data_IF_185724615563
#
_entry.id   IF_185724615563
#
_cell.length_a   1.000
_cell.length_b   1.000
_cell.length_c   1.000
_cell.angle_alpha   90.00
_cell.angle_beta   90.00
_cell.angle_gamma   90.00
#
_symmetry.space_group_name_H-M   'P 1'
#
loop_
_entity.id
_entity.type
_entity.pdbx_description
1 polymer ?
#
# COMPACT_ATOMS: atom_id res chain seq x y z
N UNK A 1 15.48 20.59 -22.44
CA UNK A 1 15.19 18.88 -22.34
C UNK A 1 15.01 18.93 -20.85
N UNK A 2 15.82 19.40 -19.85
CA UNK A 2 16.31 18.61 -18.32
C UNK A 2 14.50 18.65 -17.56
N UNK A 3 13.65 19.78 -18.18
CA UNK A 3 12.16 19.96 -17.77
C UNK A 3 11.38 18.57 -17.74
N UNK A 4 11.63 17.96 -18.82
CA UNK A 4 10.69 17.18 -19.40
C UNK A 4 11.02 15.54 -19.24
N UNK A 5 12.57 15.33 -18.20
CA UNK A 5 12.24 13.76 -17.98
C UNK A 5 12.52 13.91 -16.07
N UNK A 6 12.05 15.01 -15.33
CA UNK A 6 11.93 15.29 -13.97
C UNK A 6 10.03 14.93 -13.80
N UNK A 7 9.08 15.30 -15.07
CA UNK A 7 8.23 14.82 -15.02
C UNK A 7 8.07 13.86 -15.30
N UNK A 8 8.59 13.06 -16.05
CA UNK A 8 8.25 11.36 -16.72
C UNK A 8 8.91 10.63 -15.26
N UNK A 9 9.73 11.17 -14.34
CA UNK A 9 10.07 10.32 -13.24
C UNK A 9 8.98 10.14 -12.25
N UNK A 10 8.32 11.36 -12.27
CA UNK A 10 7.17 11.59 -11.07
C UNK A 10 5.67 10.85 -11.48
N UNK A 11 5.75 10.08 -12.81
CA UNK A 11 4.30 9.45 -12.98
C UNK A 11 4.56 8.00 -13.02
N UNK A 12 5.70 7.52 -12.82
CA UNK A 12 6.12 5.93 -12.71
C UNK A 12 5.54 5.16 -11.92
N UNK A 13 5.91 5.50 -10.27
CA UNK A 13 6.28 5.16 -9.12
C UNK A 13 4.65 5.41 -7.96
N UNK A 14 3.24 5.62 -8.63
CA UNK A 14 2.48 5.47 -7.69
C UNK A 14 2.59 3.86 -7.42
N UNK A 15 3.39 3.40 -6.18
CA UNK A 15 2.65 2.50 -5.20
C UNK A 15 1.39 2.62 -4.78
N UNK A 16 0.41 2.31 -5.39
CA UNK A 16 -0.94 1.90 -4.87
C UNK A 16 -0.81 0.85 -3.64
N UNK A 17 -0.87 0.95 -2.38
CA UNK A 17 -1.19 0.06 -1.35
C UNK A 17 -2.61 -0.17 -1.72
N UNK A 18 -3.58 -0.80 -1.65
CA UNK A 18 -4.31 -1.16 -1.26
C UNK A 18 -5.04 -2.46 -0.53
N UNK A 19 -5.22 -1.61 1.08
CA UNK A 19 -5.39 -2.48 1.99
C UNK A 19 -7.12 -2.94 2.15
N UNK A 20 -7.52 -3.37 1.50
CA UNK A 20 -9.08 -4.12 2.18
C UNK A 20 -9.33 -4.94 3.41
N UNK A 21 -9.87 -3.93 4.39
CA UNK A 21 -10.03 -4.44 6.02
C UNK A 21 -11.24 -4.71 6.25
N UNK A 22 -11.72 -6.12 6.41
CA UNK A 22 -13.29 -5.81 6.44
C UNK A 22 -13.50 -5.99 8.18
N UNK A 23 -14.05 -5.02 8.45
CA UNK A 23 -14.47 -4.80 10.08
C UNK A 23 -15.63 -5.43 9.79
N UNK A 24 -16.07 -6.61 10.69
CA UNK A 24 -17.00 -7.17 10.95
C UNK A 24 -17.38 -6.45 12.87
N UNK A 25 -18.35 -5.61 12.86
CA UNK A 25 -18.79 -4.81 14.29
C UNK A 25 -20.21 -5.25 14.12
N UNK A 26 -20.62 -6.44 14.93
CA UNK A 26 -22.23 -6.50 15.36
C UNK A 26 -22.63 -5.62 16.16
N UNK A 27 -23.52 -4.53 15.81
CA UNK A 27 -24.39 -3.68 16.57
C UNK A 27 -25.08 -2.73 15.85
N UNK A 28 -26.57 -2.61 15.79
CA UNK A 28 -27.35 -2.11 15.11
C UNK A 28 -27.79 -1.50 14.13
N UNK A 29 -27.67 -1.67 13.04
CA UNK A 29 -28.14 -0.96 11.92
C UNK A 29 -26.89 0.10 11.00
N UNK A 30 -25.61 -0.11 11.50
CA UNK A 30 -24.88 0.36 11.03
C UNK A 30 -24.58 -0.34 9.44
N UNK A 31 -24.64 0.39 8.76
CA UNK A 31 -24.09 -0.19 7.04
C UNK A 31 -23.12 -0.45 6.93
N UNK A 32 -22.76 -1.60 5.62
CA UNK A 32 -21.73 -2.40 5.88
C UNK A 32 -20.50 -1.54 4.84
N UNK A 33 -19.53 -1.45 5.76
CA UNK A 33 -18.55 -0.07 5.17
C UNK A 33 -17.29 -1.27 4.45
N UNK A 34 -17.24 -0.82 2.97
CA UNK A 34 -16.04 -1.25 2.80
C UNK A 34 -15.09 0.00 2.57
N UNK A 35 -13.64 -0.40 3.09
CA UNK A 35 -12.38 0.66 3.08
C UNK A 35 -11.68 0.93 2.23
N UNK A 36 -11.14 1.60 1.49
CA UNK A 36 -9.80 1.69 0.83
C UNK A 36 -8.84 2.87 0.88
N UNK A 37 -7.68 1.91 1.53
CA UNK A 37 -6.19 3.25 1.53
C UNK A 37 -5.91 3.74 0.56
N UNK A 38 -5.46 5.00 -0.29
CA UNK A 38 -4.64 5.23 -1.02
C UNK A 38 -3.82 5.90 -0.38
N UNK A 39 -2.33 5.59 -1.09
CA UNK A 39 -1.17 6.42 -0.26
C UNK A 39 -0.42 7.09 -0.99
N UNK A 40 -0.07 8.14 -1.10
CA UNK A 40 1.10 8.85 -2.10
C UNK A 40 2.18 8.93 -1.39
N UNK A 41 3.23 8.49 -2.34
CA UNK A 41 4.68 8.29 -1.38
C UNK A 41 5.34 9.21 -2.41
N UNK A 42 6.52 9.64 -1.88
CA UNK A 42 7.70 9.79 -2.59
C UNK A 42 8.71 8.72 -3.30
N UNK A 43 9.59 8.71 -4.03
CA UNK A 43 10.59 7.85 -4.66
C UNK A 43 11.58 7.19 -3.63
N UNK A 44 11.15 7.57 -2.03
CA UNK A 44 11.95 6.73 -1.20
C UNK A 44 11.04 5.96 -0.24
N UNK A 45 9.66 6.38 -0.68
CA UNK A 45 8.42 5.72 0.11
C UNK A 45 8.54 6.19 1.76
N UNK A 46 8.50 7.85 1.26
CA UNK A 46 8.26 8.60 2.76
C UNK A 46 6.59 9.10 1.95
N UNK A 47 5.45 9.14 2.88
CA UNK A 47 4.22 9.27 2.48
C UNK A 47 3.92 10.50 2.83
N UNK A 48 3.81 11.01 1.54
CA UNK A 48 2.73 12.57 1.38
C UNK A 48 2.01 12.95 1.46
N UNK A 49 0.39 11.76 1.54
CA UNK A 49 -0.83 12.14 0.92
C UNK A 49 -1.22 10.91 1.39
N UNK A 50 -2.48 10.73 2.65
CA UNK A 50 -3.01 9.35 2.72
C UNK A 50 -4.59 9.49 2.56
N UNK A 51 -5.50 9.00 1.83
CA UNK A 51 -6.59 9.53 1.21
C UNK A 51 -7.32 7.74 1.61
N UNK A 52 -8.54 8.08 2.38
CA UNK A 52 -9.69 6.71 2.65
C UNK A 52 -10.62 7.43 1.86
N UNK A 53 -10.73 5.95 0.92
CA UNK A 53 -12.13 5.80 0.23
C UNK A 53 -13.18 4.97 1.32
N UNK A 54 -14.68 5.53 1.52
CA UNK A 54 -15.39 4.50 2.17
C UNK A 54 -16.66 4.41 1.15
N UNK A 55 -16.61 3.32 1.33
CA UNK A 55 -18.36 2.74 0.46
C UNK A 55 -18.93 2.54 1.79
N UNK A 56 -20.68 2.79 1.98
CA UNK A 56 -21.34 2.47 2.91
C UNK A 56 -22.41 2.06 2.40
N UNK A 57 -22.65 0.53 2.61
CA UNK A 57 -23.72 -0.36 1.26
C UNK A 57 -24.58 0.19 2.38
N UNK A 58 -26.14 0.50 1.73
CA UNK A 58 -27.29 1.08 2.09
C UNK A 58 -28.45 0.29 1.66
N UNK A 59 -28.34 -1.36 1.80
CA UNK A 59 -28.93 -2.40 1.50
C UNK A 59 -30.51 -2.28 1.98
N UNK A 60 -30.92 -1.48 3.16
CA UNK A 60 -31.99 -1.25 3.51
C UNK A 60 -32.91 0.16 2.75
N UNK A 61 -31.86 0.73 1.89
CA UNK A 61 -32.60 1.85 1.63
C UNK A 61 -33.22 3.11 2.10
N UNK A 62 -32.58 3.24 3.28
CA UNK A 62 -32.17 4.32 4.00
C UNK A 62 -32.30 5.55 3.35
N UNK A 63 -33.27 6.76 3.94
CA UNK A 63 -33.39 7.81 3.79
C UNK A 63 -31.93 8.72 3.94
N UNK A 64 -31.28 7.60 5.43
CA UNK A 64 -30.39 8.42 6.00
C UNK A 64 -29.03 7.70 6.40
N UNK A 65 -28.01 7.39 6.42
CA UNK A 65 -26.74 6.80 6.53
C UNK A 65 -26.10 7.47 7.53
N UNK A 66 -25.98 6.72 8.86
CA UNK A 66 -24.63 6.47 9.69
C UNK A 66 -23.73 6.30 9.77
N UNK A 67 -22.30 7.40 9.72
CA UNK A 67 -21.01 6.80 10.31
C UNK A 67 -20.01 7.63 10.92
N UNK A 68 -18.98 7.21 11.43
CA UNK A 68 -18.43 7.50 11.64
C UNK A 68 -17.07 7.87 11.08
N UNK A 69 -16.31 8.91 11.40
CA UNK A 69 -15.05 9.78 10.39
C UNK A 69 -14.11 10.58 11.03
N UNK A 70 -13.03 10.12 11.50
CA UNK A 70 -12.34 11.10 11.85
C UNK A 70 -11.15 11.64 11.11
N UNK A 71 -11.80 11.58 9.31
CA UNK A 71 -11.70 12.42 8.11
C UNK A 71 -11.21 13.70 8.29
N UNK A 72 -10.15 14.01 7.71
CA UNK A 72 -10.12 16.12 6.87
C UNK A 72 -10.49 15.75 5.82
N UNK A 73 -11.65 16.99 5.18
CA UNK A 73 -11.38 17.40 3.63
C UNK A 73 -12.53 16.09 2.86
N UNK A 74 -13.91 15.53 4.06
CA UNK A 74 -14.76 14.63 3.68
C UNK A 74 -15.12 15.22 2.02
N UNK A 75 -15.25 14.54 1.18
CA UNK A 75 -16.09 14.55 -0.45
C UNK A 75 -16.86 13.39 -0.56
N UNK A 76 -18.24 13.46 -0.83
CA UNK A 76 -19.03 12.43 -1.78
C UNK A 76 -18.00 12.60 -3.25
N UNK A 77 -17.66 11.03 -3.62
CA UNK A 77 -16.99 11.30 -4.78
C UNK A 77 -17.51 10.27 -5.87
N UNK A 78 -18.88 9.76 -5.47
CA UNK A 78 -19.99 9.44 -6.46
C UNK A 78 -21.22 9.28 -6.05
N UNK A 79 -21.98 10.68 -6.61
CA UNK A 79 -23.37 10.97 -6.15
C UNK A 79 -23.08 12.35 -6.34
N UNK A 80 -24.88 13.07 -5.42
CA UNK A 80 -24.77 14.22 -4.81
C UNK A 80 -24.80 14.26 -3.32
N UNK A 81 -25.59 13.38 -2.63
CA UNK A 81 -25.69 13.38 -1.29
C UNK A 81 -24.94 14.07 -0.54
N UNK A 82 -25.79 14.87 0.30
CA UNK A 82 -25.28 15.78 1.22
C UNK A 82 -25.27 14.87 2.41
N UNK A 83 -24.20 15.83 3.40
CA UNK A 83 -23.78 15.15 4.55
C UNK A 83 -23.60 16.40 6.04
N UNK A 84 -24.25 16.18 6.71
CA UNK A 84 -23.86 16.67 8.36
C UNK A 84 -22.73 15.86 9.47
N UNK A 85 -22.02 17.30 9.77
CA UNK A 85 -21.11 16.29 10.79
C UNK A 85 -21.02 16.59 11.99
N UNK A 86 -21.22 15.89 13.17
CA UNK A 86 -21.52 16.26 14.35
C UNK A 86 -19.58 16.53 15.24
N UNK A 87 -19.64 17.44 16.06
CA UNK A 87 -18.57 17.71 16.82
C UNK A 87 -17.91 16.34 17.53
N UNK A 88 -18.50 15.17 17.39
CA UNK A 88 -18.16 13.77 18.01
C UNK A 88 -17.20 12.81 16.73
N UNK A 89 -17.51 13.59 15.27
CA UNK A 89 -17.05 12.92 14.04
C UNK A 89 -18.01 11.75 13.45
N UNK A 90 -19.60 12.43 14.13
CA UNK A 90 -20.54 11.61 13.47
C UNK A 90 -20.83 12.21 12.12
N UNK A 91 -20.96 11.32 11.25
CA UNK A 91 -21.63 12.02 10.12
C UNK A 91 -23.14 11.54 9.85
N UNK A 92 -23.75 12.28 9.28
CA UNK A 92 -25.55 12.08 8.78
C UNK A 92 -25.70 11.90 7.18
N UNK A 93 -25.33 11.28 6.59
CA UNK A 93 -26.11 10.96 5.22
C UNK A 93 -27.31 11.30 4.48
N UNK A 94 -27.72 12.25 3.60
CA UNK A 94 -29.24 12.11 3.42
C UNK A 94 -28.76 11.07 2.11
N UNK A 95 -29.43 10.12 2.29
CA UNK A 95 -28.71 8.97 1.92
C UNK A 95 -29.82 8.55 0.51
N UNK A 96 -31.01 8.80 0.70
CA UNK A 96 -32.24 8.59 -0.30
C UNK A 96 -32.17 7.61 -0.55
N UNK A 97 -32.39 6.26 -0.16
CA UNK A 97 -31.91 4.91 -0.50
C UNK A 97 -31.09 4.54 -1.82
N UNK A 98 -29.91 5.49 -1.53
CA UNK A 98 -28.58 5.19 -1.83
C UNK A 98 -27.15 4.66 -0.91
N UNK A 99 -26.28 3.62 -1.86
CA UNK A 99 -25.07 3.90 -0.66
C UNK A 99 -24.15 5.26 -1.34
N UNK A 100 -23.63 5.26 -0.20
CA UNK A 100 -22.55 6.80 -0.41
C UNK A 100 -20.93 6.15 -0.32
N UNK A 101 -20.51 6.75 -1.36
CA UNK A 101 -19.59 7.05 -1.38
C UNK A 101 -18.26 8.08 -1.38
N UNK A 102 -17.83 7.98 -0.05
CA UNK A 102 -17.09 9.52 -0.06
C UNK A 102 -15.61 9.14 0.48
N UNK A 103 -14.93 10.09 0.67
CA UNK A 103 -13.39 10.27 0.65
C UNK A 103 -13.14 11.09 2.11
N UNK A 104 -11.78 11.01 2.04
CA UNK A 104 -11.66 11.92 2.63
C UNK A 104 -10.09 11.97 3.39
N UNK A 105 -9.52 12.46 3.97
CA UNK A 105 -7.43 12.57 3.99
C UNK A 105 -7.19 12.35 5.80
N UNK A 106 -6.41 11.80 6.07
CA UNK A 106 -5.72 11.66 7.37
C UNK A 106 -4.01 11.10 7.27
N UNK A 107 -4.15 11.98 8.68
CA UNK A 107 -2.96 11.56 8.85
C UNK A 107 -2.16 10.65 9.94
N UNK A 108 -2.95 9.66 10.00
CA UNK A 108 -2.77 8.84 10.88
C UNK A 108 -1.12 7.87 10.37
N UNK A 109 -0.83 7.40 11.52
CA UNK A 109 0.12 6.19 11.03
C UNK A 109 -0.36 5.17 10.30
N UNK A 110 0.76 4.85 8.91
CA UNK A 110 -0.20 3.26 8.42
C UNK A 110 0.57 2.31 9.26
N UNK A 111 -0.52 1.22 8.98
CA UNK A 111 -0.21 0.06 9.35
C UNK A 111 0.90 -0.91 9.19
N UNK A 112 1.43 -0.55 7.66
CA UNK A 112 2.67 -0.86 7.26
C UNK A 112 3.44 0.23 6.83
N UNK A 113 4.07 0.27 6.67
CA UNK A 113 5.49 1.47 6.02
C UNK A 113 6.15 0.41 5.22
N UNK A 114 6.95 1.60 4.13
CA UNK A 114 7.22 1.28 2.72
C UNK A 114 8.58 2.09 2.83
N UNK A 115 9.96 1.03 2.38
CA UNK A 115 11.16 1.96 2.10
C UNK A 115 11.33 1.55 0.84
N UNK A 116 11.97 2.64 -0.12
CA UNK A 116 12.79 2.40 -1.14
C UNK A 116 14.16 2.93 -1.04
N UNK A 117 14.82 1.55 -1.89
CA UNK A 117 16.24 1.75 -1.74
C UNK A 117 16.97 1.03 -2.88
N UNK A 118 17.96 2.33 -3.57
CA UNK A 118 18.50 1.86 -4.94
C UNK A 118 19.88 1.66 -4.75
N UNK A 119 19.86 0.77 -5.74
CA UNK A 119 21.95 0.43 -6.00
C UNK A 119 22.06 0.76 -7.40
N UNK A 120 22.82 0.99 -7.80
CA UNK A 120 23.69 0.87 -8.62
C UNK A 120 25.28 0.52 -8.63
N UNK A 121 25.66 -0.81 -9.86
CA UNK A 121 26.55 -1.82 -9.30
C UNK A 121 26.78 -2.17 -8.05
N UNK A 122 25.80 -2.17 -7.55
CA UNK A 122 26.13 -2.64 -5.91
C UNK A 122 26.14 -1.44 -4.71
N UNK A 123 26.15 -0.22 -5.35
CA UNK A 123 26.36 0.69 -4.87
C UNK A 123 25.04 1.14 -3.97
N UNK A 124 24.73 1.40 -2.57
CA UNK A 124 23.70 2.60 -2.37
C UNK A 124 23.87 3.50 -3.34
N UNK A 125 22.57 4.76 -3.74
CA UNK A 125 22.35 5.94 -4.42
C UNK A 125 21.09 6.38 -4.41
N UNK A 126 21.09 7.56 -4.12
CA UNK A 126 19.81 8.15 -3.87
C UNK A 126 19.05 7.93 -5.28
N UNK A 127 17.98 8.31 -5.38
CA UNK A 127 16.65 8.28 -6.73
C UNK A 127 17.15 9.62 -7.89
N UNK A 128 17.42 10.60 -6.93
CA UNK A 128 17.90 11.94 -8.27
C UNK A 128 19.21 11.67 -8.78
N UNK A 129 20.45 11.02 -7.85
CA UNK A 129 21.50 10.35 -8.75
C UNK A 129 21.64 9.78 -9.42
N UNK A 130 20.97 8.33 -9.24
CA UNK A 130 20.23 7.56 -10.51
C UNK A 130 19.66 7.82 -11.72
N UNK A 131 19.05 8.85 -11.69
CA UNK A 131 18.59 9.51 -12.72
C UNK A 131 19.59 10.01 -14.05
N UNK A 132 19.19 9.21 -15.09
CA UNK A 132 20.65 9.47 -16.48
C UNK A 132 22.08 8.73 -16.31
N UNK A 133 21.49 7.37 -15.14
CA UNK A 133 22.54 6.44 -15.13
C UNK A 133 21.90 4.99 -16.08
N UNK A 134 23.36 4.88 -15.93
CA UNK A 134 23.39 3.28 -17.24
C UNK A 134 24.20 2.08 -15.75
N UNK A 135 23.82 1.00 -16.27
CA UNK A 135 24.60 0.03 -15.64
C UNK A 135 23.46 -1.19 -14.33
N UNK A 136 23.99 -1.89 -13.65
CA UNK A 136 23.47 -2.86 -12.75
C UNK A 136 22.58 -2.04 -11.99
N UNK A 137 21.13 -1.75 -12.28
CA UNK A 137 20.27 -0.94 -10.79
C UNK A 137 19.41 -2.26 -10.07
N UNK A 138 19.50 -1.62 -9.03
CA UNK A 138 18.48 -2.75 -8.22
C UNK A 138 17.81 -1.61 -7.40
N UNK A 139 16.45 -2.31 -7.55
CA UNK A 139 15.30 -1.20 -6.56
C UNK A 139 14.91 -2.20 -5.69
N UNK A 140 15.08 -2.06 -4.18
CA UNK A 140 14.61 -2.82 -3.20
C UNK A 140 13.28 -1.95 -1.98
N UNK A 141 12.21 -2.48 -2.16
CA UNK A 141 11.19 -2.15 -1.37
C UNK A 141 11.08 -3.46 -0.31
N UNK A 142 11.36 -2.25 1.05
CA UNK A 142 10.91 -3.17 2.30
C UNK A 142 9.67 -2.87 2.58
N UNK A 143 8.83 -3.75 3.52
CA UNK A 143 7.68 -3.51 4.09
C UNK A 143 7.84 -3.54 5.68
N UNK A 144 7.54 -2.80 6.33
CA UNK A 144 7.56 -3.19 7.97
C UNK A 144 6.20 -2.49 7.96
N UNK A 145 5.32 -3.61 9.27
CA UNK A 145 4.33 -4.10 9.74
C UNK A 145 4.22 -3.59 11.25
N UNK A 146 4.01 -2.11 11.32
CA UNK A 146 4.11 -0.75 12.61
C UNK A 146 2.41 -1.88 13.62
N UNK A 147 1.56 -2.80 13.02
CA UNK A 147 0.61 -3.58 13.79
C UNK A 147 0.83 -4.53 14.50
N UNK A 148 1.59 -4.60 15.66
CA UNK A 148 1.88 -5.78 16.13
C UNK A 148 0.73 -5.57 17.84
N UNK A 149 0.34 -6.78 18.37
CA UNK A 149 0.06 -6.90 19.48
C UNK A 149 1.22 -7.56 20.48
N UNK A 150 0.53 -7.81 22.05
CA UNK A 150 1.52 -9.13 22.65
C UNK A 150 0.42 -9.86 23.64
N UNK A 151 0.92 -11.41 23.39
CA UNK A 151 -0.21 -12.40 23.58
C UNK A 151 0.49 -13.26 24.50
N UNK A 152 -0.24 -13.84 25.28
CA UNK A 152 0.78 -15.17 26.30
C UNK A 152 0.13 -16.37 25.36
N UNK A 153 1.12 -17.15 24.77
CA UNK A 153 0.94 -18.51 24.13
C UNK A 153 1.88 -19.39 25.29
N UNK A 154 1.55 -20.59 25.15
CA UNK A 154 2.17 -21.50 26.53
C UNK A 154 2.96 -20.83 27.55
N UNK A 155 2.02 -19.84 28.26
CA UNK A 155 3.10 -19.41 29.33
C UNK A 155 3.94 -17.97 28.73
N UNK A 156 4.74 -18.06 28.08
CA UNK A 156 5.19 -16.84 27.54
C UNK A 156 4.77 -15.70 26.85
N UNK A 157 5.22 -14.44 26.89
CA UNK A 157 4.88 -13.43 26.25
C UNK A 157 5.56 -13.26 24.41
N UNK A 158 4.73 -13.16 23.44
CA UNK A 158 5.06 -13.14 22.13
C UNK A 158 4.16 -11.91 21.50
N UNK A 159 5.16 -11.35 20.88
CA UNK A 159 4.82 -10.31 19.44
C UNK A 159 4.01 -11.03 18.39
N UNK A 160 2.96 -10.70 18.13
CA UNK A 160 2.14 -11.29 17.04
C UNK A 160 1.56 -10.18 15.98
N UNK A 161 1.79 -10.03 14.84
CA UNK A 161 1.90 -8.63 13.91
C UNK A 161 -0.08 -9.21 13.38
N UNK A 162 -0.49 -8.33 12.97
CA UNK A 162 -1.40 -8.38 12.35
C UNK A 162 -1.47 -8.86 10.85
N UNK A 163 -1.69 -9.54 10.53
CA UNK A 163 -1.61 -10.64 9.11
C UNK A 163 -1.40 -9.11 7.89
N UNK A 164 -0.80 -8.59 7.08
CA UNK A 164 -0.94 -8.23 5.63
C UNK A 164 -0.35 -8.64 4.58
N UNK A 165 -0.96 -8.59 4.03
CA UNK A 165 -0.51 -9.03 2.70
C UNK A 165 -0.47 -8.02 1.76
N UNK A 166 1.11 -7.62 0.74
CA UNK A 166 1.16 -6.83 0.28
C UNK A 166 1.98 -6.89 -1.01
N UNK A 167 1.07 -6.20 -2.04
CA UNK A 167 1.05 -6.76 -3.22
C UNK A 167 1.90 -5.64 -4.35
N UNK A 168 3.14 -5.13 -4.96
CA UNK A 168 4.03 -4.67 -5.72
C UNK A 168 3.45 -4.61 -7.13
N UNK A 169 3.29 -3.60 -7.69
CA UNK A 169 3.19 -3.75 -9.39
C UNK A 169 4.32 -2.17 -9.74
N UNK A 170 4.73 -2.74 -10.96
CA UNK A 170 5.95 -1.87 -11.35
C UNK A 170 6.07 -2.31 -12.88
N UNK A 171 6.06 -0.98 -13.38
CA UNK A 171 5.98 -1.22 -14.91
C UNK A 171 7.46 -0.50 -15.65
N UNK A 172 7.83 -1.56 -16.05
CA UNK A 172 9.85 -1.06 -16.50
C UNK A 172 9.74 -1.29 -18.29
N UNK A 173 10.17 -0.07 -19.01
CA UNK A 173 9.78 -0.17 -20.59
C UNK A 173 11.31 -0.95 -20.76
N UNK A 174 10.72 -1.89 -22.01
CA UNK A 174 11.92 -3.06 -22.11
C UNK A 174 13.37 -1.84 -23.31
N UNK A 175 13.03 -0.97 -23.91
CA UNK A 175 14.06 0.19 -24.29
C UNK A 175 14.91 1.01 -23.05
N UNK A 176 14.44 0.51 -21.44
CA UNK A 176 15.23 1.39 -20.54
C UNK A 176 16.01 0.01 -20.01
N UNK A 177 15.30 -1.02 -19.34
CA UNK A 177 15.25 -1.91 -18.65
C UNK A 177 15.80 -3.30 -19.08
N UNK A 178 16.51 -3.87 -19.15
CA UNK A 178 16.82 -5.14 -19.97
C UNK A 178 17.08 -6.28 -18.60
N UNK A 179 17.11 -7.53 -18.93
CA UNK A 179 17.59 -8.52 -18.19
C UNK A 179 17.02 -8.72 -16.54
N UNK A 180 15.48 -8.11 -16.74
CA UNK A 180 14.43 -8.21 -15.45
C UNK A 180 14.43 -8.97 -14.70
N UNK A 181 14.89 -9.18 -13.31
CA UNK A 181 14.41 -10.29 -12.40
C UNK A 181 13.61 -9.61 -10.62
N UNK A 182 13.02 -10.18 -10.29
CA UNK A 182 12.33 -10.20 -9.31
C UNK A 182 12.59 -11.13 -7.92
N UNK A 183 12.78 -10.80 -7.11
CA UNK A 183 12.94 -11.28 -5.98
C UNK A 183 11.34 -11.05 -5.17
N UNK A 184 10.78 -12.73 -4.27
CA UNK A 184 9.37 -12.66 -3.82
C UNK A 184 8.66 -12.09 -5.11
N UNK A 185 8.66 -12.60 -6.36
CA UNK A 185 7.29 -11.92 -7.46
C UNK A 185 7.85 -12.96 -9.03
N UNK A 186 7.28 -11.73 -9.69
CA UNK A 186 6.98 -12.60 -11.28
C UNK A 186 7.15 -11.39 -12.37
N UNK A 187 8.51 -11.32 -13.10
CA UNK A 187 8.24 -10.72 -14.48
C UNK A 187 7.10 -11.15 -15.24
N UNK A 188 6.24 -10.17 -15.67
CA UNK A 188 5.78 -10.62 -17.28
C UNK A 188 6.25 -9.54 -17.92
N UNK A 189 6.51 -9.85 -19.33
CA UNK A 189 6.85 -8.40 -20.58
C UNK A 189 5.64 -8.92 -21.56
N UNK A 190 4.81 -8.01 -21.79
CA UNK A 190 4.15 -7.56 -23.06
C UNK A 190 4.77 -7.25 -24.21
N UNK A 191 6.03 -6.95 -24.23
CA UNK A 191 6.91 -6.82 -25.35
C UNK A 191 7.46 -5.46 -25.39
N UNK A 192 6.84 -4.87 -25.01
CA UNK A 192 6.65 -2.90 -24.75
C UNK A 192 7.21 -2.48 -23.14
N UNK A 193 7.30 -3.41 -22.39
CA UNK A 193 6.89 -3.37 -21.06
C UNK A 193 7.18 -4.98 -20.33
N UNK A 194 8.20 -4.91 -19.13
CA UNK A 194 8.34 -5.98 -18.12
C UNK A 194 7.12 -5.66 -16.84
N UNK A 195 6.50 -6.04 -16.91
CA UNK A 195 5.52 -5.78 -15.69
C UNK A 195 6.04 -7.20 -15.02
N UNK A 196 6.29 -6.25 -13.16
CA UNK A 196 7.08 -7.01 -12.05
C UNK A 196 5.70 -6.93 -11.43
N UNK A 197 5.70 -7.79 -10.95
CA UNK A 197 4.51 -7.88 -9.98
C UNK A 197 5.24 -8.45 -8.59
N UNK A 198 5.74 -8.36 -7.31
CA UNK A 198 6.03 -8.57 -6.34
C UNK A 198 5.07 -8.94 -5.12
N UNK A 199 5.19 -9.77 -4.27
CA UNK A 199 4.52 -10.31 -3.14
C UNK A 199 5.30 -10.40 -1.27
N UNK A 200 4.87 -9.45 -0.33
CA UNK A 200 5.20 -9.58 0.34
C UNK A 200 4.38 -9.88 2.09
N UNK A 201 4.74 -10.61 2.76
CA UNK A 201 3.90 -10.74 4.02
C UNK A 201 4.87 -10.40 5.54
N UNK A 202 4.32 -8.80 5.60
CA UNK A 202 5.35 -8.15 6.77
C UNK A 202 5.27 -8.75 8.07
N UNK A 203 6.12 -9.59 8.61
CA UNK A 203 6.12 -9.50 10.41
C UNK A 203 4.94 -11.43 10.39
N UNK A 204 4.49 -12.08 9.31
CA UNK A 204 3.84 -13.22 9.01
C UNK A 204 4.93 -14.64 9.51
N UNK A 205 6.36 -14.24 9.33
CA UNK A 205 7.16 -15.29 9.12
C UNK A 205 7.59 -15.22 11.04
N UNK A 206 7.79 -14.20 11.50
CA UNK A 206 7.84 -13.91 12.94
C UNK A 206 7.13 -14.06 13.91
N UNK A 207 5.55 -14.23 13.15
CA UNK A 207 4.33 -14.28 14.47
C UNK A 207 4.33 -15.75 14.47
N UNK A 208 4.61 -17.06 13.23
CA UNK A 208 4.37 -18.01 13.31
C UNK A 208 5.91 -19.09 13.45
N UNK A 209 6.56 -18.02 13.70
CA UNK A 209 8.24 -18.56 14.41
C UNK A 209 9.03 -19.45 13.09
N UNK A 210 8.14 -18.84 11.94
CA UNK A 210 8.97 -20.09 10.80
C UNK A 210 10.46 -20.21 10.86
N UNK A 211 11.55 -19.38 11.18
CA UNK A 211 12.76 -19.64 11.43
C UNK A 211 13.25 -20.95 12.25
N UNK A 212 12.15 -21.01 13.59
CA UNK A 212 12.12 -22.37 14.00
C UNK A 212 12.23 -23.61 13.28
N UNK A 213 11.50 -23.67 12.80
CA UNK A 213 11.34 -24.81 11.71
C UNK A 213 12.27 -25.32 10.61
N UNK A 214 12.74 -26.50 10.56
CA UNK A 214 14.10 -26.76 9.92
C UNK A 214 13.72 -26.99 8.49
N UNK A 215 12.53 -26.96 7.55
CA UNK A 215 12.36 -26.14 6.38
C UNK A 215 12.31 -24.95 6.19
N UNK A 216 12.31 -24.20 6.94
CA UNK A 216 12.48 -22.31 6.96
C UNK A 216 13.75 -21.75 7.28
N UNK A 217 14.73 -22.68 7.70
CA UNK A 217 15.71 -22.00 8.59
C UNK A 217 16.57 -21.48 7.74
N UNK A 218 16.90 -21.62 6.29
CA UNK A 218 17.45 -20.75 5.68
C UNK A 218 16.42 -20.24 5.07
N UNK A 219 15.50 -19.67 5.23
CA UNK A 219 14.67 -18.78 4.09
C UNK A 219 14.37 -17.23 4.92
N UNK A 220 14.34 -16.28 3.84
CA UNK A 220 14.63 -15.09 4.34
C UNK A 220 12.97 -14.96 4.36
N UNK A 221 12.18 -13.94 5.15
CA UNK A 221 11.14 -13.33 5.32
C UNK A 221 10.54 -12.93 4.11
N UNK A 222 9.53 -13.35 3.92
CA UNK A 222 9.16 -12.24 2.40
C UNK A 222 8.38 -11.14 2.74
N UNK A 223 9.30 -10.20 3.43
CA UNK A 223 9.36 -8.91 3.45
C UNK A 223 9.60 -7.56 3.22
N UNK A 224 9.73 -7.77 1.78
CA UNK A 224 10.53 -7.50 0.58
C UNK A 224 10.40 -7.36 -0.61
N UNK A 225 10.40 -6.59 -1.64
CA UNK A 225 10.36 -6.95 -2.85
C UNK A 225 11.88 -6.49 -3.28
N UNK A 226 12.49 -7.20 -4.32
CA UNK A 226 14.25 -6.84 -4.55
C UNK A 226 13.77 -6.85 -6.12
N UNK A 227 14.65 -6.00 -6.82
CA UNK A 227 14.15 -5.41 -8.71
C UNK A 227 15.34 -5.52 -9.07
N UNK A 228 15.95 -6.47 -10.10
CA UNK A 228 17.51 -6.14 -10.60
C UNK A 228 17.36 -6.05 -11.81
N UNK A 229 17.41 -5.13 -12.89
CA UNK A 229 17.76 -5.07 -14.07
C UNK A 229 19.37 -4.26 -14.59
N UNK A 230 19.42 -4.77 -15.84
CA UNK A 230 20.45 -3.81 -16.24
C UNK A 230 19.88 -2.28 -17.28
N UNK A 231 19.84 -1.29 -17.09
CA UNK A 231 19.64 0.00 -17.45
C UNK A 231 20.37 0.81 -18.01
N UNK A 232 19.98 1.11 -18.84
CA UNK A 232 20.73 2.30 -20.37
C UNK A 232 19.44 3.62 -20.12
N UNK A 233 20.57 4.67 -19.09
CA UNK A 233 19.73 6.48 -19.06
C UNK A 233 18.43 6.12 -18.22
N UNK A 234 18.71 5.97 -17.00
CA UNK A 234 17.29 5.41 -15.84
C UNK A 234 16.45 6.66 -15.64
#
# INVERSE_FOLDING_TARGET
MKRKYEQAMMTGMAAMLAVTVPVTTVAAATPEKEQTVYVNADQNGNVEKVIVSNWLKNADKESTVEDNSELNNITNVKGEESYTQGSDGKLMWAADGNDIYYQGETSKELPVSVKMTYFLEGKEISAADLAGKSGKVKIRIDYTNNSSQTAKINGKKETIYTPFMMATGMILPTDTFTNVEVTNGKVISDGNNNIVLGIGFPGLYDSLKLGDLNSFKDKESPDYVEITADVEDF
#
